data_IF_210736014461
#
_entry.id   IF_210736014461
#
_cell.length_a   1.000
_cell.length_b   1.000
_cell.length_c   1.000
_cell.angle_alpha   90.00
_cell.angle_beta   90.00
_cell.angle_gamma   90.00
#
_symmetry.space_group_name_H-M   'P 1'
#
loop_
_entity.id
_entity.type
_entity.pdbx_description
1 polymer ?
#
# COMPACT_ATOMS: atom_id res chain seq x y z
N UNK A 1 -23.70 2.77 -23.36
CA UNK A 1 -23.15 1.27 -22.64
C UNK A 1 -21.84 1.92 -21.85
N UNK A 2 -22.40 2.03 -20.11
CA UNK A 2 -21.09 2.51 -19.98
C UNK A 2 -20.10 1.11 -19.59
N UNK A 3 -19.12 1.28 -19.34
CA UNK A 3 -18.08 0.11 -19.31
C UNK A 3 -18.34 -0.20 -17.60
N UNK A 4 -18.87 -1.22 -17.23
CA UNK A 4 -19.10 -1.63 -15.96
C UNK A 4 -17.41 -1.95 -15.48
N UNK A 5 -16.46 -1.71 -15.82
CA UNK A 5 -15.51 -2.13 -15.44
C UNK A 5 -14.59 -1.43 -14.49
N UNK A 6 -14.37 -1.48 -13.30
CA UNK A 6 -13.20 -0.66 -12.32
C UNK A 6 -11.95 -1.52 -12.30
N UNK A 7 -11.09 -1.01 -12.83
CA UNK A 7 -9.90 -0.79 -12.82
C UNK A 7 -9.53 -0.20 -11.25
N UNK A 8 -8.98 -1.01 -10.41
CA UNK A 8 -8.16 -0.64 -9.29
C UNK A 8 -6.95 -0.79 -9.62
N UNK A 9 -6.49 0.82 -9.24
CA UNK A 9 -4.62 0.91 -9.68
C UNK A 9 -4.83 0.70 -7.81
N UNK A 10 -3.65 -0.64 -7.56
CA UNK A 10 -3.02 -0.99 -6.19
C UNK A 10 -4.09 -0.97 -4.99
N UNK A 11 -4.83 -1.96 -4.95
CA UNK A 11 -6.17 -2.40 -4.07
C UNK A 11 -6.10 -1.78 -2.93
N UNK A 12 -6.84 -0.93 -2.15
CA UNK A 12 -7.38 -0.25 -0.99
C UNK A 12 -6.93 -1.50 -0.41
N UNK A 13 -7.40 -2.69 -0.49
CA UNK A 13 -7.80 -3.84 0.59
C UNK A 13 -6.03 -4.21 0.85
N UNK A 14 -5.22 -3.92 0.03
CA UNK A 14 -3.89 -3.65 0.57
C UNK A 14 -3.25 -2.88 1.74
N UNK A 15 -3.99 -1.41 1.89
CA UNK A 15 -3.44 -1.00 2.54
C UNK A 15 -4.52 -1.12 4.04
N UNK A 16 -5.53 -1.56 3.67
CA UNK A 16 -6.30 -1.97 4.88
C UNK A 16 -5.81 -3.12 5.84
N UNK A 17 -5.51 -3.75 5.04
CA UNK A 17 -4.30 -4.86 5.42
C UNK A 17 -3.48 -4.60 6.41
N UNK A 18 -2.55 -4.11 5.82
CA UNK A 18 -1.33 -3.05 6.69
C UNK A 18 -1.61 -2.00 7.79
N UNK A 19 -2.42 -1.26 7.99
CA UNK A 19 -2.80 -0.31 8.56
C UNK A 19 -4.48 -0.83 9.90
N UNK A 20 -5.02 -1.33 9.25
CA UNK A 20 -6.25 -1.83 9.93
C UNK A 20 -6.32 -1.95 11.61
N UNK A 21 -4.79 -2.25 12.12
CA UNK A 21 -4.84 -2.49 13.23
C UNK A 21 -4.32 -1.38 14.61
N UNK A 22 -4.13 -0.26 13.44
CA UNK A 22 -3.73 0.92 14.09
C UNK A 22 -4.98 1.90 14.26
N UNK A 23 -5.87 1.93 13.27
CA UNK A 23 -7.25 2.73 13.73
C UNK A 23 -8.22 2.07 14.06
N UNK A 24 -8.71 2.97 14.86
CA UNK A 24 -9.37 3.13 16.25
C UNK A 24 -10.92 4.14 15.93
N UNK A 25 -11.75 3.72 16.06
CA UNK A 25 -13.34 4.69 16.49
C UNK A 25 -12.35 5.82 17.45
N UNK A 26 -11.88 5.76 18.44
CA UNK A 26 -11.28 6.50 19.60
C UNK A 26 -10.43 7.49 18.95
N UNK A 27 -9.08 6.83 18.24
CA UNK A 27 -8.48 7.70 17.25
C UNK A 27 -9.02 8.90 16.88
N UNK A 28 -9.77 7.65 15.81
CA UNK A 28 -10.83 9.01 14.59
C UNK A 28 -11.29 10.07 15.44
N UNK A 29 -11.99 9.81 16.57
CA UNK A 29 -12.73 10.84 17.43
C UNK A 29 -11.70 11.70 17.64
N UNK A 30 -10.60 11.40 18.30
CA UNK A 30 -9.58 12.36 19.16
C UNK A 30 -8.98 13.56 17.85
N UNK A 31 -8.71 12.87 16.97
CA UNK A 31 -8.41 14.12 15.54
C UNK A 31 -9.91 14.71 14.63
N UNK A 32 -10.71 14.08 14.93
CA UNK A 32 -12.21 15.16 14.64
C UNK A 32 -12.25 16.43 15.58
N UNK A 33 -12.08 16.01 16.81
CA UNK A 33 -12.45 16.64 18.21
C UNK A 33 -11.73 18.17 17.80
N UNK A 34 -10.00 17.47 17.98
CA UNK A 34 -9.33 18.56 17.74
C UNK A 34 -9.59 19.40 16.35
N UNK A 35 -9.71 19.42 15.06
CA UNK A 35 -10.41 19.79 13.97
C UNK A 35 -10.93 20.62 14.04
N UNK A 36 -12.33 20.31 14.62
CA UNK A 36 -13.62 20.89 15.15
C UNK A 36 -13.18 22.30 16.36
N UNK A 37 -12.36 22.06 16.94
CA UNK A 37 -11.92 22.71 18.08
C UNK A 37 -11.05 24.11 17.34
N UNK A 38 -10.03 23.51 16.60
CA UNK A 38 -9.57 24.81 16.02
C UNK A 38 -10.05 25.16 14.99
N UNK A 39 -10.64 24.37 14.07
CA UNK A 39 -11.21 25.67 12.72
C UNK A 39 -12.72 26.44 13.46
N UNK A 40 -13.11 26.52 15.03
CA UNK A 40 -14.19 26.77 15.42
C UNK A 40 -15.73 26.28 14.83
N UNK A 41 -15.38 24.79 15.33
CA UNK A 41 -16.89 24.23 13.83
C UNK A 41 -17.57 23.29 15.50
N UNK A 42 -18.51 23.39 15.01
CA UNK A 42 -20.13 22.59 16.32
C UNK A 42 -20.40 21.19 15.62
N UNK A 43 -20.05 21.48 14.18
CA UNK A 43 -20.77 20.39 13.30
C UNK A 43 -19.61 19.33 12.55
N UNK A 44 -19.30 18.40 12.43
CA UNK A 44 -18.56 17.61 11.86
C UNK A 44 -18.60 17.86 10.35
N UNK A 45 -19.99 17.75 9.80
CA UNK A 45 -20.50 18.05 8.44
C UNK A 45 -20.31 19.41 7.73
N UNK A 46 -19.48 20.72 8.95
CA UNK A 46 -18.96 21.46 8.49
C UNK A 46 -17.84 21.18 7.60
N UNK A 47 -17.08 20.52 8.15
CA UNK A 47 -15.42 20.14 7.66
C UNK A 47 -15.64 19.60 6.15
N UNK A 48 -16.70 19.14 5.48
CA UNK A 48 -17.01 19.05 4.18
C UNK A 48 -17.31 20.25 2.84
N UNK A 49 -17.46 21.31 4.08
CA UNK A 49 -17.54 22.36 2.94
C UNK A 49 -16.16 23.65 3.43
N UNK A 50 -14.96 23.18 4.12
CA UNK A 50 -14.03 24.05 4.48
C UNK A 50 -13.10 23.65 3.12
N UNK A 51 -12.38 25.09 2.93
CA UNK A 51 -11.24 24.73 1.76
C UNK A 51 -10.67 24.03 1.84
N UNK A 52 -9.88 23.11 1.62
CA UNK A 52 -8.91 22.36 1.43
C UNK A 52 -7.46 22.69 2.02
N UNK A 53 -7.25 23.86 1.65
CA UNK A 53 -6.31 24.20 2.13
C UNK A 53 -5.75 24.92 3.28
N UNK A 54 -7.05 25.43 3.80
CA UNK A 54 -7.85 25.60 5.47
C UNK A 54 -7.78 24.31 6.27
N UNK A 55 -8.19 23.28 5.85
CA UNK A 55 -8.87 22.13 6.36
C UNK A 55 -7.19 21.47 6.61
N UNK A 56 -6.09 21.37 5.89
CA UNK A 56 -4.86 20.77 5.92
C UNK A 56 -4.08 21.92 6.85
N UNK A 57 -4.09 22.83 6.59
CA UNK A 57 -3.58 24.18 7.73
C UNK A 57 -4.01 23.32 8.80
N UNK A 58 -4.97 23.18 9.43
CA UNK A 58 -5.79 23.30 10.67
C UNK A 58 -5.20 21.62 10.81
N UNK A 59 -5.28 20.48 10.19
CA UNK A 59 -4.85 19.33 10.72
C UNK A 59 -3.58 19.10 10.52
N UNK A 60 -2.43 19.80 9.90
CA UNK A 60 -1.13 19.86 10.16
C UNK A 60 -0.55 20.47 11.78
N UNK A 61 -1.50 21.50 11.69
CA UNK A 61 -1.20 21.86 13.47
C UNK A 61 -1.71 21.02 14.59
N UNK A 62 -3.14 20.69 14.02
CA UNK A 62 -3.42 19.20 15.42
C UNK A 62 -2.60 18.09 15.36
N UNK A 63 -2.31 17.28 14.45
CA UNK A 63 -2.10 15.94 14.18
C UNK A 63 -1.08 15.46 14.99
N UNK A 64 0.05 16.34 15.20
CA UNK A 64 1.13 16.21 16.11
C UNK A 64 0.90 16.02 17.50
N UNK A 65 0.21 16.99 17.73
CA UNK A 65 -0.39 16.81 19.37
C UNK A 65 -1.34 16.02 19.46
N UNK A 66 -2.28 15.72 19.07
CA UNK A 66 -2.91 14.24 18.89
C UNK A 66 -2.17 13.07 18.78
N UNK A 67 -1.46 12.83 17.70
CA UNK A 67 -0.49 12.07 17.71
C UNK A 67 0.90 11.41 19.26
N UNK A 68 1.58 12.86 20.50
CA UNK A 68 1.35 12.79 21.37
C UNK A 68 0.88 11.97 22.51
N UNK A 69 -0.22 12.09 22.20
CA UNK A 69 -1.09 11.10 23.35
C UNK A 69 -1.24 9.93 23.08
N UNK A 70 -0.25 9.25 21.95
CA UNK A 70 -0.29 7.73 21.41
C UNK A 70 -1.24 7.76 20.21
N UNK A 71 -2.38 8.56 19.80
CA UNK A 71 -3.81 8.32 18.98
C UNK A 71 -2.85 7.97 17.42
N UNK A 72 -3.43 7.04 16.97
CA UNK A 72 -3.18 6.87 15.54
C UNK A 72 -3.90 8.14 14.90
N UNK A 73 -3.31 8.85 14.10
CA UNK A 73 -4.03 10.30 13.50
C UNK A 73 -3.89 9.87 11.90
N UNK A 74 -3.64 8.62 11.14
CA UNK A 74 -3.99 7.93 9.72
C UNK A 74 -5.20 7.98 10.05
N UNK A 75 -5.76 7.74 8.22
CA UNK A 75 -6.95 7.99 7.89
C UNK A 75 -7.53 7.02 6.99
N UNK A 76 -7.94 5.58 8.14
CA UNK A 76 -7.74 4.00 7.54
C UNK A 76 -9.32 4.17 7.70
N UNK A 77 -10.23 3.76 6.81
CA UNK A 77 -12.06 3.27 6.70
C UNK A 77 -12.01 2.34 7.89
N UNK A 78 -12.72 2.98 8.80
CA UNK A 78 -13.82 1.66 9.94
C UNK A 78 -14.56 0.85 9.43
N UNK A 79 -15.00 -0.59 9.68
CA UNK A 79 -16.27 -1.02 9.62
C UNK A 79 -17.21 -0.74 9.86
N UNK A 80 -18.33 -0.57 8.92
CA UNK A 80 -19.54 0.51 8.78
C UNK A 80 -20.53 -0.21 8.28
N UNK A 81 -21.97 0.35 7.89
CA UNK A 81 -23.02 -0.03 6.87
C UNK A 81 -22.21 -0.01 5.48
N UNK A 82 -21.56 0.67 5.30
CA UNK A 82 -21.14 1.29 3.94
C UNK A 82 -19.55 0.25 3.51
N UNK A 83 -18.68 0.14 4.31
CA UNK A 83 -17.48 -0.86 4.08
C UNK A 83 -17.64 -1.67 5.16
N UNK A 84 -17.43 -2.76 5.18
CA UNK A 84 -17.71 -4.33 5.69
C UNK A 84 -16.40 -4.60 6.48
N UNK A 85 -15.45 -3.90 6.01
CA UNK A 85 -14.11 -4.49 6.79
C UNK A 85 -13.11 -5.15 5.16
N UNK A 86 -12.65 -5.50 6.15
CA UNK A 86 -11.13 -6.35 5.08
C UNK A 86 -11.68 -7.50 3.75
N UNK A 87 -12.07 -7.11 2.65
CA UNK A 87 -12.37 -8.22 1.81
C UNK A 87 -11.47 -9.77 2.18
N UNK A 88 -10.20 -9.35 2.33
CA UNK A 88 -9.61 -10.66 3.08
C UNK A 88 -9.80 -11.33 4.11
N UNK A 89 -10.89 -10.52 5.06
CA UNK A 89 -11.09 -11.16 6.54
C UNK A 89 -12.97 -11.80 6.22
N UNK A 90 -13.36 -10.56 5.74
CA UNK A 90 -15.34 -10.19 5.98
C UNK A 90 -15.74 -10.88 4.22
N UNK A 91 -14.78 -11.19 3.05
CA UNK A 91 -15.02 -11.81 1.91
C UNK A 91 -15.68 -10.48 1.28
N UNK A 92 -16.47 -10.61 -0.17
CA UNK A 92 -16.97 -10.14 -0.87
C UNK A 92 -18.40 -10.38 -0.90
N UNK A 93 -19.30 -8.76 -1.05
CA UNK A 93 -20.78 -8.92 -1.05
C UNK A 93 -21.16 -9.86 -2.69
N UNK A 94 -22.19 -9.98 -2.39
CA UNK A 94 -22.90 -11.05 -3.92
C UNK A 94 -22.72 -9.69 -4.83
N UNK A 95 -23.15 -8.96 -4.91
CA UNK A 95 -22.74 -7.62 -5.71
C UNK A 95 -21.38 -7.51 -5.90
N UNK A 96 -20.33 -7.44 -5.62
CA UNK A 96 -18.98 -7.46 -5.24
C UNK A 96 -18.36 -8.74 -6.15
N UNK A 97 -18.67 -10.00 -6.12
CA UNK A 97 -18.57 -11.03 -6.54
C UNK A 97 -18.69 -11.02 -7.88
N UNK A 98 -19.47 -10.58 -8.46
CA UNK A 98 -20.01 -10.40 -9.93
C UNK A 98 -19.04 -9.07 -10.54
N UNK A 99 -18.37 -8.35 -10.26
CA UNK A 99 -17.84 -7.27 -10.75
C UNK A 99 -16.00 -7.90 -11.00
N UNK A 100 -15.82 -7.74 -12.50
CA UNK A 100 -14.44 -7.96 -13.01
C UNK A 100 -13.66 -7.03 -12.35
N UNK A 101 -12.42 -7.61 -11.63
CA UNK A 101 -11.43 -7.13 -11.16
C UNK A 101 -10.13 -6.86 -12.06
N UNK A 102 -9.42 -5.91 -11.98
CA UNK A 102 -7.61 -6.17 -12.71
C UNK A 102 -7.66 -5.54 -11.50
N UNK A 103 -6.11 -5.94 -11.17
CA UNK A 103 -5.40 -5.32 -9.72
C UNK A 103 -3.72 -5.66 -10.56
N UNK A 104 -3.04 -4.49 -10.30
CA UNK A 104 -1.78 -4.25 -10.51
C UNK A 104 -0.85 -3.73 -9.83
N UNK A 105 0.30 -4.44 -9.95
CA UNK A 105 1.66 -4.08 -8.97
C UNK A 105 2.91 -3.63 -9.89
N UNK A 106 3.69 -2.98 -8.93
CA UNK A 106 4.95 -2.82 -9.55
C UNK A 106 5.95 -3.38 -9.25
N UNK A 107 6.90 -3.61 -10.07
CA UNK A 107 8.18 -4.82 -9.28
C UNK A 107 8.81 -3.96 -8.43
N UNK A 108 9.33 -2.60 -8.30
CA UNK A 108 9.88 -1.94 -7.29
C UNK A 108 9.22 -0.94 -6.24
N UNK A 109 7.94 -1.31 -5.96
CA UNK A 109 7.35 -0.02 -5.42
C UNK A 109 7.90 0.53 -4.32
N UNK A 110 7.76 1.66 -3.76
CA UNK A 110 8.90 2.05 -2.71
C UNK A 110 10.22 1.90 -2.64
N UNK A 111 10.49 1.50 -3.46
CA UNK A 111 12.00 1.29 -3.62
C UNK A 111 13.02 2.92 -3.37
N UNK A 112 13.16 3.22 -1.45
CA UNK A 112 13.37 4.58 -1.18
C UNK A 112 15.14 4.17 -0.58
N UNK A 113 15.00 3.19 -1.33
CA UNK A 113 16.82 3.03 -0.98
C UNK A 113 17.40 3.93 -2.23
N UNK A 114 18.88 4.80 -2.38
CA UNK A 114 19.35 4.97 -3.11
C UNK A 114 19.50 4.07 -3.84
N UNK A 115 19.85 4.25 -5.20
CA UNK A 115 20.53 3.42 -6.51
C UNK A 115 22.15 3.15 -5.77
N UNK A 116 22.56 1.45 -6.29
CA UNK A 116 23.69 1.14 -5.29
C UNK A 116 24.39 1.74 -6.98
N UNK A 117 25.95 2.31 -6.18
CA UNK A 117 26.68 2.11 -7.17
C UNK A 117 27.20 1.06 -8.09
N UNK A 118 28.02 1.15 -9.36
CA UNK A 118 28.67 0.04 -9.95
C UNK A 118 29.74 -0.96 -9.01
N UNK A 119 30.69 -0.21 -8.49
CA UNK A 119 31.07 -0.10 -7.00
C UNK A 119 30.92 -1.30 -5.48
N UNK A 120 29.62 -0.70 -5.60
CA UNK A 120 28.45 -1.61 -4.19
C UNK A 120 27.98 -2.89 -4.67
N UNK A 121 27.48 -2.81 -6.43
CA UNK A 121 27.26 -3.88 -7.02
C UNK A 121 28.00 -5.16 -6.92
N UNK A 122 29.39 -4.70 -7.32
CA UNK A 122 30.33 -5.66 -7.77
C UNK A 122 30.97 -6.39 -6.17
N UNK A 123 30.38 -5.54 -5.23
CA UNK A 123 30.09 -6.35 -3.86
C UNK A 123 29.71 -7.36 -3.56
N UNK A 124 30.26 -8.82 -3.86
CA UNK A 124 29.15 -9.57 -3.56
C UNK A 124 28.61 -9.41 -1.93
N UNK A 125 29.64 -9.44 -1.26
CA UNK A 125 30.06 -9.41 0.32
C UNK A 125 28.97 -8.53 1.03
N UNK A 126 28.88 -7.17 0.58
CA UNK A 126 28.00 -5.99 0.62
C UNK A 126 26.65 -6.58 0.68
N UNK A 127 26.13 -6.71 -0.91
CA UNK A 127 25.24 -7.18 -1.69
C UNK A 127 24.27 -8.32 -0.21
N UNK A 128 25.45 -9.19 0.23
CA UNK A 128 24.86 -10.73 0.84
C UNK A 128 24.26 -9.94 2.25
N UNK A 129 25.15 -9.38 3.03
CA UNK A 129 24.81 -8.49 3.84
C UNK A 129 23.41 -7.72 4.18
N UNK A 130 23.71 -7.00 2.79
CA UNK A 130 22.10 -5.79 2.89
C UNK A 130 20.99 -6.86 2.48
N UNK A 131 21.04 -8.27 2.14
CA UNK A 131 20.00 -8.97 1.81
C UNK A 131 19.58 -9.58 2.95
N UNK A 132 20.64 -9.64 4.07
CA UNK A 132 20.34 -10.55 4.96
C UNK A 132 19.55 -9.85 6.13
N UNK A 133 19.77 -8.52 6.18
CA UNK A 133 19.35 -7.36 7.35
C UNK A 133 17.96 -7.02 6.61
N UNK A 134 18.03 -7.23 5.20
CA UNK A 134 16.14 -6.66 5.06
C UNK A 134 15.41 -8.07 5.26
N UNK A 135 15.56 -9.54 4.50
CA UNK A 135 14.95 -10.43 4.30
C UNK A 135 15.71 -11.13 5.75
N UNK A 136 16.73 -11.19 6.61
CA UNK A 136 16.79 -12.20 7.82
C UNK A 136 17.00 -13.25 6.92
N UNK A 137 16.97 -15.02 7.58
CA UNK A 137 16.88 -16.11 7.34
C UNK A 137 16.85 -16.40 5.87
N UNK A 138 15.59 -15.56 5.07
CA UNK A 138 15.06 -16.25 4.18
C UNK A 138 15.53 -15.30 2.84
N UNK A 139 16.87 -14.36 3.33
CA UNK A 139 17.25 -13.51 2.17
C UNK A 139 18.19 -14.12 1.15
N UNK A 140 18.91 -15.43 1.81
CA UNK A 140 19.50 -16.20 0.62
C UNK A 140 18.97 -17.16 -0.36
N UNK A 141 17.48 -17.51 0.37
CA UNK A 141 17.14 -18.72 -0.51
C UNK A 141 16.08 -17.47 -1.77
N UNK A 142 15.55 -16.01 -1.43
CA UNK A 142 15.31 -15.35 -1.99
C UNK A 142 16.04 -14.99 -3.05
N UNK A 143 17.21 -14.77 -2.92
CA UNK A 143 18.37 -14.41 -4.08
C UNK A 143 18.35 -15.23 -5.25
N UNK A 144 18.19 -16.59 -4.58
CA UNK A 144 18.57 -17.60 -5.28
C UNK A 144 17.07 -17.74 -6.61
N UNK A 145 15.86 -17.75 -5.86
CA UNK A 145 14.48 -17.75 -6.30
C UNK A 145 14.65 -16.12 -7.64
N UNK A 146 15.20 -15.15 -6.96
CA UNK A 146 15.33 -13.75 -7.88
C UNK A 146 15.87 -13.93 -8.82
N UNK A 147 17.05 -14.78 -9.14
CA UNK A 147 18.32 -14.94 -10.09
C UNK A 147 18.30 -15.98 -10.77
N UNK A 148 16.71 -16.52 -10.40
CA UNK A 148 16.48 -17.96 -11.45
C UNK A 148 15.26 -17.15 -12.35
N UNK A 149 14.41 -16.79 -11.64
CA UNK A 149 13.22 -16.01 -11.75
C UNK A 149 13.34 -14.48 -13.60
N UNK A 150 14.40 -14.17 -12.90
CA UNK A 150 15.02 -12.62 -13.62
C UNK A 150 16.57 -12.76 -13.83
N UNK A 151 16.91 -13.61 -15.01
CA UNK A 151 18.12 -14.33 -15.17
C UNK A 151 19.15 -12.75 -16.19
N UNK A 152 18.34 -12.10 -16.76
CA UNK A 152 18.89 -10.96 -17.05
C UNK A 152 19.24 -9.33 -16.08
N UNK A 153 18.67 -10.21 -15.03
CA UNK A 153 18.97 -8.91 -13.77
C UNK A 153 19.70 -9.01 -12.98
N UNK A 154 20.35 -7.70 -12.24
CA UNK A 154 21.47 -7.62 -11.48
C UNK A 154 20.68 -8.06 -10.09
N UNK A 155 21.55 -9.08 -9.44
CA UNK A 155 20.82 -9.92 -7.81
C UNK A 155 20.35 -8.70 -7.31
N UNK A 156 21.47 -7.36 -7.09
CA UNK A 156 21.31 -7.05 -6.18
C UNK A 156 19.69 -5.91 -6.11
N UNK A 157 19.10 -6.22 -7.32
CA UNK A 157 17.63 -5.53 -7.60
C UNK A 157 16.74 -6.25 -6.63
N UNK A 158 17.00 -7.42 -6.07
CA UNK A 158 16.24 -8.70 -5.17
C UNK A 158 15.88 -6.90 -4.22
N UNK A 159 16.69 -6.38 -3.92
CA UNK A 159 16.61 -5.52 -2.87
C UNK A 159 15.70 -4.40 -2.76
N UNK A 160 15.25 -3.96 -4.40
CA UNK A 160 14.19 -3.03 -4.61
C UNK A 160 12.75 -3.85 -4.89
N UNK A 161 12.64 -4.90 -4.50
CA UNK A 161 11.34 -5.73 -5.13
C UNK A 161 10.53 -5.11 -4.23
N UNK A 162 9.05 -4.87 -4.67
CA UNK A 162 7.86 -4.89 -3.81
C UNK A 162 7.59 -5.69 -2.54
N UNK A 163 7.75 -5.30 -1.32
CA UNK A 163 7.63 -6.25 -0.48
C UNK A 163 6.64 -5.83 0.17
N UNK A 164 5.33 -4.84 0.47
CA UNK A 164 4.53 -4.44 0.69
C UNK A 164 3.16 -4.30 0.12
N UNK A 165 3.01 -4.53 -1.51
CA UNK A 165 1.97 -4.28 -1.95
C UNK A 165 1.42 -5.32 -2.98
N UNK A 166 3.03 -6.84 -2.99
CA UNK A 166 2.35 -7.60 -4.04
C UNK A 166 1.85 -9.02 -3.06
N UNK A 167 2.48 -8.89 -2.11
CA UNK A 167 1.73 -10.24 -1.09
C UNK A 167 0.37 -9.87 -1.00
N UNK A 168 0.04 -8.96 -0.22
CA UNK A 168 -1.96 -9.11 -0.37
C UNK A 168 -2.26 -8.62 -1.07
N UNK A 169 -2.04 -7.76 -2.22
CA UNK A 169 -2.07 -8.00 -3.88
C UNK A 169 -2.77 -9.53 -3.95
N UNK A 170 -1.91 -9.91 -4.40
CA UNK A 170 -1.65 -11.37 -5.19
C UNK A 170 -3.44 -11.93 -3.51
N UNK A 171 -3.21 -11.91 -2.60
CA UNK A 171 -4.25 -12.68 -1.56
C UNK A 171 -5.40 -12.29 -2.20
N UNK A 172 -5.56 -11.08 -2.54
CA UNK A 172 -7.05 -10.77 -3.02
C UNK A 172 -7.10 -11.04 -4.50
N UNK A 173 -6.47 -11.23 -5.10
CA UNK A 173 -6.82 -11.50 -6.44
C UNK A 173 -7.26 -13.50 -6.62
N UNK A 174 -6.73 -13.68 -5.46
CA UNK A 174 -6.68 -15.63 -4.80
C UNK A 174 -7.93 -15.85 -4.78
N UNK A 175 -8.28 -14.75 -3.53
CA UNK A 175 -9.43 -14.78 -3.01
C UNK A 175 -10.71 -14.17 -3.62
N UNK A 176 -10.29 -13.47 -4.70
CA UNK A 176 -11.75 -12.88 -6.02
C UNK A 176 -11.52 -13.96 -6.59
N UNK A 177 -10.35 -14.57 -7.08
CA UNK A 177 -10.56 -15.65 -8.30
C UNK A 177 -11.76 -17.01 -7.84
N UNK A 178 -12.02 -17.01 -6.42
CA UNK A 178 -12.92 -17.89 -5.74
C UNK A 178 -14.12 -17.35 -6.52
N UNK A 179 -14.38 -16.68 -7.32
CA UNK A 179 -15.62 -16.55 -7.59
C UNK A 179 -15.46 -16.18 -9.24
N UNK A 180 -15.93 -17.46 -10.17
CA UNK A 180 -15.79 -17.42 -11.77
C UNK A 180 -16.55 -16.80 -12.56
N UNK A 181 -17.66 -16.26 -12.14
CA UNK A 181 -18.94 -15.46 -12.13
C UNK A 181 -18.59 -14.48 -12.72
N UNK A 182 -17.10 -13.41 -12.22
CA UNK A 182 -16.83 -12.03 -12.95
C UNK A 182 -15.10 -12.92 -13.28
N UNK A 183 -14.85 -12.03 -13.95
CA UNK A 183 -13.08 -12.06 -14.68
C UNK A 183 -12.45 -11.44 -13.27
N UNK A 184 -11.08 -12.10 -13.05
CA UNK A 184 -10.38 -11.89 -12.34
C UNK A 184 -9.08 -11.30 -12.85
N UNK A 185 -8.38 -10.54 -13.15
CA UNK A 185 -6.95 -10.33 -13.85
C UNK A 185 -5.96 -9.73 -13.16
N UNK A 186 -4.85 -9.58 -13.03
CA UNK A 186 -3.97 -9.30 -12.96
C UNK A 186 -2.21 -8.61 -13.99
N UNK A 187 -1.81 -7.68 -13.20
CA UNK A 187 -0.53 -7.98 -14.25
C UNK A 187 0.20 -6.94 -12.85
N UNK A 188 1.56 -7.27 -13.67
CA UNK A 188 3.19 -6.85 -13.01
C UNK A 188 3.89 -5.70 -14.33
N UNK A 189 3.73 -4.49 -13.69
CA UNK A 189 5.26 -3.84 -14.12
C UNK A 189 6.00 -3.52 -13.76
N UNK A 190 6.91 -4.12 -15.27
CA UNK A 190 8.31 -4.36 -15.11
C UNK A 190 9.32 -3.58 -15.58
N UNK A 191 8.86 -2.45 -16.54
CA UNK A 191 9.20 -1.54 -17.15
C UNK A 191 10.17 -0.78 -15.93
N UNK A 192 11.21 -0.12 -16.08
CA UNK A 192 11.73 0.84 -15.48
C UNK A 192 12.59 1.40 -16.08
N UNK A 193 12.60 2.94 -14.68
CA UNK A 193 12.73 4.52 -15.90
C UNK A 193 14.17 4.21 -16.24
N UNK A 194 15.13 4.72 -16.98
CA UNK A 194 16.35 5.40 -17.34
C UNK A 194 16.79 6.02 -16.31
N UNK A 195 16.56 5.79 -15.22
CA UNK A 195 17.22 6.94 -14.07
C UNK A 195 16.98 6.29 -12.72
N UNK A 196 17.90 6.74 -12.16
CA UNK A 196 18.13 5.84 -10.55
C UNK A 196 18.64 4.59 -10.48
N UNK A 197 19.59 4.07 -11.97
CA UNK A 197 19.86 2.63 -11.81
C UNK A 197 18.64 1.97 -12.59
N UNK A 198 17.63 2.10 -13.18
CA UNK A 198 15.98 1.74 -13.15
C UNK A 198 15.47 0.77 -11.98
N UNK A 199 15.63 1.52 -10.93
CA UNK A 199 14.88 0.73 -9.72
C UNK A 199 13.75 1.09 -9.42
N UNK A 200 13.10 2.51 -10.52
CA UNK A 200 12.04 3.07 -10.24
C UNK A 200 11.07 2.01 -11.40
N UNK A 201 10.15 1.77 -11.03
CA UNK A 201 9.20 1.25 -11.84
C UNK A 201 7.55 1.82 -11.66
N UNK A 202 7.24 2.56 -12.79
CA UNK A 202 5.72 3.58 -12.99
C UNK A 202 4.81 2.94 -13.33
#
# INVERSE_FOLDING_TARGET
MFCNKIVTQIGSGCIDHFVSGNSTEQNGKAIVTALLAELKLDDVKALETIPYAQLAAAYNKVAPEVAKTGAYVGGNPLANDWYLGDPLEVGFTEHAKTIPVMVGTVLGEFSFMPALSEEEKADAALIDSMIEKRYGAEGKKLKEMFAEVYPDKDVSDVLFMDSIFRAPSTDFILKKAQHPESGTYSYMMTYTFPYDGGHIAW
#
